data_IF_944918998234
#
_entry.id   IF_944918998234
#
_cell.length_a   1.000
_cell.length_b   1.000
_cell.length_c   1.000
_cell.angle_alpha   90.00
_cell.angle_beta   90.00
_cell.angle_gamma   90.00
#
_symmetry.space_group_name_H-M   'P 1'
#
loop_
_entity.id
_entity.type
_entity.pdbx_description
1 polymer ?
#
# COMPACT_ATOMS: atom_id res chain seq x y z
N UNK A 1 -16.00 -8.02 -3.56
CA UNK A 1 -14.59 -8.12 -2.39
C UNK A 1 -14.30 -7.03 -3.01
N UNK A 2 -13.48 -6.38 -1.86
CA UNK A 2 -12.20 -5.26 -2.14
C UNK A 2 -11.38 -5.87 -2.89
N UNK A 3 -10.80 -7.02 -2.09
CA UNK A 3 -9.86 -7.97 -2.72
C UNK A 3 -9.89 -8.04 -4.42
N UNK A 4 -11.77 -8.66 -4.89
CA UNK A 4 -11.38 -8.46 -6.25
C UNK A 4 -11.55 -7.33 -6.79
N UNK A 5 -11.65 -6.10 -6.24
CA UNK A 5 -11.41 -4.73 -7.14
C UNK A 5 -9.78 -4.47 -7.13
N UNK A 6 -9.51 -4.72 -6.31
CA UNK A 6 -7.71 -4.38 -6.22
C UNK A 6 -7.32 -5.23 -7.40
N UNK A 7 -7.39 -6.85 -7.38
CA UNK A 7 -7.18 -7.40 -8.70
C UNK A 7 -7.28 -7.29 -10.08
N UNK A 8 -8.56 -6.29 -10.30
CA UNK A 8 -9.75 -6.12 -11.35
C UNK A 8 -8.75 -5.34 -12.37
N UNK A 9 -7.84 -5.27 -13.43
CA UNK A 9 -7.17 -4.64 -13.90
C UNK A 9 -7.45 -3.76 -15.30
N UNK A 10 -9.03 -4.38 -15.42
CA UNK A 10 -10.20 -3.63 -16.14
C UNK A 10 -10.66 -2.31 -15.89
N UNK A 11 -10.82 -2.47 -14.05
CA UNK A 11 -10.71 -0.86 -13.90
C UNK A 11 -10.00 0.63 -13.92
N UNK A 12 -10.42 1.44 -13.41
CA UNK A 12 -9.68 2.60 -13.80
C UNK A 12 -8.33 2.68 -12.31
N UNK A 13 -7.46 2.85 -12.63
CA UNK A 13 -6.22 2.59 -11.56
C UNK A 13 -6.74 3.53 -10.12
N UNK A 14 -7.47 4.18 -10.33
CA UNK A 14 -7.65 5.47 -9.05
C UNK A 14 -9.15 4.49 -8.38
N UNK A 15 -9.86 3.61 -9.16
CA UNK A 15 -10.80 2.53 -8.36
C UNK A 15 -10.78 1.81 -8.27
N UNK A 16 -9.25 1.04 -8.43
CA UNK A 16 -8.35 -0.04 -7.79
C UNK A 16 -7.74 0.20 -6.56
N UNK A 17 -7.02 1.66 -6.65
CA UNK A 17 -6.48 1.97 -5.51
C UNK A 17 -7.38 2.61 -4.02
N UNK A 18 -8.29 2.46 -4.34
CA UNK A 18 -9.26 3.05 -3.01
C UNK A 18 -9.74 0.92 -2.44
N UNK A 19 -9.09 0.19 -2.93
CA UNK A 19 -9.25 -1.16 -2.01
C UNK A 19 -8.28 -1.63 -1.34
N UNK A 20 -7.09 -1.43 -1.80
CA UNK A 20 -5.94 -1.19 -0.71
C UNK A 20 -6.23 -0.69 0.36
N UNK A 21 -6.14 0.82 0.58
CA UNK A 21 -6.35 1.53 1.22
C UNK A 21 -7.71 0.88 2.43
N UNK A 22 -8.78 0.38 1.69
CA UNK A 22 -10.00 0.00 2.48
C UNK A 22 -9.59 -1.12 3.32
N UNK A 23 -8.73 -1.75 2.61
CA UNK A 23 -8.46 -3.41 3.03
C UNK A 23 -7.90 -2.86 4.50
N UNK A 24 -6.64 -1.92 4.39
CA UNK A 24 -5.80 -1.75 5.07
C UNK A 24 -6.67 -0.84 6.53
N UNK A 25 -7.42 -0.35 6.52
CA UNK A 25 -8.16 0.28 8.00
C UNK A 25 -9.27 -0.98 7.91
N UNK A 26 -9.44 -1.70 7.60
CA UNK A 26 -10.82 -2.44 8.05
C UNK A 26 -10.91 -3.96 7.89
N UNK A 27 -9.71 -4.57 7.75
CA UNK A 27 -9.38 -5.91 7.68
C UNK A 27 -9.26 -6.49 9.09
N UNK A 28 -10.43 -7.59 9.22
CA UNK A 28 -10.56 -7.93 10.49
C UNK A 28 -10.27 -9.44 10.40
N UNK A 29 -9.08 -9.77 11.03
CA UNK A 29 -9.11 -11.30 11.59
C UNK A 29 -10.09 -12.04 11.63
N UNK A 30 -11.29 -11.79 12.21
CA UNK A 30 -12.52 -12.18 12.21
C UNK A 30 -13.63 -13.10 11.00
N UNK A 31 -12.71 -12.22 9.54
CA UNK A 31 -12.76 -12.87 8.44
C UNK A 31 -12.86 -14.18 8.19
N UNK A 32 -13.79 -14.70 7.58
CA UNK A 32 -13.29 -16.38 7.11
C UNK A 32 -11.66 -16.50 6.82
N UNK A 33 -11.26 -17.41 7.01
CA UNK A 33 -9.65 -17.29 6.97
C UNK A 33 -9.36 -17.42 5.51
N UNK A 34 -10.05 -18.15 4.79
CA UNK A 34 -9.77 -17.78 3.48
C UNK A 34 -9.40 -16.60 2.35
N UNK A 35 -10.63 -16.04 2.86
CA UNK A 35 -10.62 -15.13 2.37
C UNK A 35 -9.64 -13.86 3.21
N UNK A 36 -9.29 -13.90 4.53
CA UNK A 36 -8.17 -13.61 4.67
C UNK A 36 -7.51 -13.63 4.33
N UNK A 37 -6.50 -14.76 3.55
CA UNK A 37 -5.57 -14.91 3.30
C UNK A 37 -5.21 -14.45 1.70
N UNK A 38 -6.61 -14.53 1.01
CA UNK A 38 -6.64 -13.83 -0.62
C UNK A 38 -6.54 -12.34 -0.19
N UNK A 39 -6.68 -11.66 0.89
CA UNK A 39 -6.61 -10.19 1.11
C UNK A 39 -5.51 -9.77 1.37
N UNK A 40 -4.67 -10.95 2.41
CA UNK A 40 -3.26 -10.74 2.47
C UNK A 40 -2.60 -10.68 0.84
N UNK A 41 -2.51 -11.44 -0.04
CA UNK A 41 -2.10 -12.25 -1.10
C UNK A 41 -2.48 -10.92 -2.26
N UNK A 42 -3.34 -10.45 -2.28
CA UNK A 42 -3.66 -9.48 -3.34
C UNK A 42 -2.89 -8.23 -2.48
N UNK A 43 -3.04 -7.46 -1.67
CA UNK A 43 -2.42 -6.31 -0.96
C UNK A 43 -0.98 -6.70 -1.38
N UNK A 44 -0.28 -8.04 -1.11
CA UNK A 44 0.94 -8.38 -1.42
C UNK A 44 1.65 -7.89 -2.93
N UNK A 45 0.60 -8.14 -3.42
CA UNK A 45 0.72 -8.43 -5.45
C UNK A 45 0.49 -6.91 -5.47
N UNK A 46 -0.25 -6.29 -5.03
CA UNK A 46 -0.62 -4.80 -5.48
C UNK A 46 1.26 -3.68 -5.42
N UNK A 47 1.77 -3.96 -4.02
CA UNK A 47 3.39 -3.44 -4.07
C UNK A 47 4.21 -3.39 -6.09
N UNK A 48 3.78 -4.57 -6.64
CA UNK A 48 4.19 -4.59 -7.59
C UNK A 48 3.50 -4.03 -8.92
N UNK A 49 2.23 -2.97 -8.88
CA UNK A 49 2.02 -2.88 -9.57
C UNK A 49 1.88 -1.71 -10.54
N UNK A 50 1.98 -1.60 -11.66
CA UNK A 50 2.24 -0.70 -12.58
C UNK A 50 1.72 0.93 -12.15
N UNK A 51 1.07 1.24 -11.67
CA UNK A 51 0.17 1.88 -11.17
C UNK A 51 0.70 2.74 -10.02
N UNK A 52 1.30 3.97 -9.73
CA UNK A 52 2.19 4.22 -8.64
C UNK A 52 1.25 4.12 -7.11
N UNK A 53 -0.24 5.10 -7.42
CA UNK A 53 -1.45 5.37 -6.97
C UNK A 53 -1.35 3.51 -5.97
N UNK A 54 -1.77 2.74 -6.78
CA UNK A 54 -2.20 1.01 -6.06
C UNK A 54 -0.82 0.58 -4.82
N UNK A 55 0.40 0.78 -5.67
CA UNK A 55 1.57 0.88 -4.82
C UNK A 55 1.59 1.64 -3.30
N UNK A 56 1.53 3.23 -3.40
CA UNK A 56 1.85 3.51 -2.38
C UNK A 56 0.66 3.30 -1.49
N UNK A 57 -0.95 2.89 -2.06
CA UNK A 57 -2.07 2.05 -0.84
C UNK A 57 -1.54 0.80 -0.15
N UNK A 58 -1.35 0.09 -1.22
CA UNK A 58 -0.39 -0.74 -0.56
C UNK A 58 0.63 -0.79 0.78
N UNK A 59 1.41 -0.28 0.15
CA UNK A 59 2.56 0.05 1.27
C UNK A 59 1.72 0.47 2.30
N UNK A 60 0.75 1.60 2.70
CA UNK A 60 -0.32 1.77 4.02
C UNK A 60 -0.83 0.54 4.23
N UNK A 61 -1.22 -0.19 3.65
CA UNK A 61 -2.29 -1.41 3.92
C UNK A 61 -0.94 -2.30 4.55
N UNK A 62 -0.19 -2.75 3.91
CA UNK A 62 0.74 -3.74 4.45
C UNK A 62 1.34 -3.63 5.75
N UNK A 63 1.67 -2.11 5.78
CA UNK A 63 1.73 -1.58 7.60
C UNK A 63 0.88 -1.81 8.65
N UNK A 64 -0.45 -1.37 7.75
CA UNK A 64 -1.98 -1.27 8.81
C UNK A 64 -2.11 -2.93 9.66
N UNK A 65 -1.80 -3.80 8.29
CA UNK A 65 -2.23 -5.64 8.73
C UNK A 65 -0.99 -6.17 9.40
N UNK A 66 0.47 -5.18 9.25
CA UNK A 66 1.78 -5.91 9.88
C UNK A 66 2.34 -7.33 8.98
N UNK A 67 2.01 -7.17 7.50
CA UNK A 67 1.81 -8.05 7.13
C UNK A 67 4.17 -8.42 6.74
N UNK A 68 4.35 -8.89 7.59
CA UNK A 68 5.64 -9.33 7.79
C UNK A 68 6.36 -9.54 6.41
N UNK A 69 5.93 -10.20 5.69
CA UNK A 69 6.17 -11.24 4.49
C UNK A 69 6.34 -10.34 3.35
N UNK A 70 5.94 -8.97 3.50
CA UNK A 70 5.81 -8.27 2.75
C UNK A 70 7.58 -7.34 2.58
N UNK A 71 7.92 -7.42 3.76
CA UNK A 71 9.25 -6.60 4.09
C UNK A 71 10.07 -6.83 3.14
N UNK A 72 10.64 -8.22 2.18
CA UNK A 72 11.47 -7.79 1.53
C UNK A 72 11.08 -6.73 -0.31
N UNK A 73 9.56 -6.47 -0.04
CA UNK A 73 9.04 -5.84 -1.96
C UNK A 73 9.18 -3.99 -0.98
N UNK A 74 8.89 -3.81 -0.03
CA UNK A 74 8.96 -3.05 0.49
C UNK A 74 10.34 -2.38 1.01
N UNK A 75 11.53 -3.13 0.72
CA UNK A 75 12.81 -2.46 1.06
C UNK A 75 13.33 -2.36 -0.84
N UNK A 76 12.61 -3.05 -1.54
CA UNK A 76 12.72 -2.46 -3.25
C UNK A 76 12.17 -1.53 -3.78
N UNK A 77 10.78 -0.83 -2.94
CA UNK A 77 10.12 -0.05 -3.47
C UNK A 77 10.63 1.18 -2.45
N UNK A 78 10.93 1.67 -1.45
CA UNK A 78 11.57 2.24 -0.58
C UNK A 78 12.97 3.16 -1.45
N UNK A 79 13.70 1.70 -1.93
CA UNK A 79 15.13 2.47 -2.83
C UNK A 79 14.92 3.01 -3.81
N UNK A 80 14.07 2.13 -5.16
CA UNK A 80 13.69 2.56 -6.64
C UNK A 80 12.30 3.50 -6.89
N UNK A 81 11.00 4.01 -6.13
CA UNK A 81 10.12 3.94 -6.63
C UNK A 81 9.98 5.64 -5.88
N UNK A 82 10.62 6.52 -6.49
CA UNK A 82 10.77 7.56 -5.92
C UNK A 82 9.58 8.97 -6.59
N UNK A 83 8.17 8.28 -6.67
CA UNK A 83 6.90 8.41 -7.57
C UNK A 83 6.42 9.51 -6.58
N UNK A 84 6.09 10.83 -6.92
CA UNK A 84 5.44 11.21 -5.35
C UNK A 84 4.10 11.54 -6.01
N UNK A 85 3.08 11.38 -5.08
CA UNK A 85 2.04 11.40 -5.12
C UNK A 85 1.56 12.57 -4.18
N UNK A 86 0.67 12.78 -5.18
CA UNK A 86 -0.54 14.31 -5.20
C UNK A 86 -1.12 15.00 -3.76
N UNK A 87 -0.68 15.43 -2.80
CA UNK A 87 -0.78 15.70 -1.27
C UNK A 87 -0.19 14.88 -0.45
N UNK A 88 0.81 13.77 -0.97
CA UNK A 88 1.53 12.98 0.25
C UNK A 88 2.70 13.03 -0.43
N UNK A 89 3.68 11.97 0.37
CA UNK A 89 5.14 11.60 -0.16
C UNK A 89 5.20 10.66 -1.31
N UNK A 90 6.57 9.96 -1.49
CA UNK A 90 6.65 8.88 -2.53
C UNK A 90 6.43 7.97 -2.27
N UNK A 91 5.99 7.06 -3.31
CA UNK A 91 6.20 5.44 -2.70
C UNK A 91 7.03 5.03 -1.54
N UNK A 92 8.53 5.61 -2.32
CA UNK A 92 9.55 4.69 -1.58
C UNK A 92 9.60 5.29 -0.29
N UNK A 93 8.94 6.65 0.05
CA UNK A 93 8.62 7.13 1.59
C UNK A 93 7.87 6.50 2.30
N UNK A 94 6.80 6.41 1.87
CA UNK A 94 5.72 5.10 1.87
C UNK A 94 6.25 3.65 2.55
N UNK A 95 7.32 3.21 1.36
CA UNK A 95 7.38 1.96 1.72
C UNK A 95 8.59 2.11 2.91
N UNK A 96 9.21 3.20 2.94
CA UNK A 96 10.16 3.28 4.57
C UNK A 96 9.26 3.18 5.42
N UNK A 97 8.68 4.28 5.68
CA UNK A 97 7.26 4.24 6.91
C UNK A 97 6.88 2.70 7.09
N UNK A 98 6.42 2.06 6.35
CA UNK A 98 5.93 0.70 6.47
C UNK A 98 6.42 0.00 6.96
N UNK A 99 8.17 0.01 6.56
CA UNK A 99 8.92 -1.05 6.85
C UNK A 99 9.41 -0.25 8.97
N UNK A 100 9.10 0.92 9.24
CA UNK A 100 9.31 1.32 10.19
C UNK A 100 7.89 1.20 11.45
N UNK A 101 6.72 0.85 10.58
CA UNK A 101 5.87 0.41 11.68
C UNK A 101 5.57 -0.95 11.86
N UNK A 102 5.76 -1.88 10.80
CA UNK A 102 6.02 -2.97 10.99
C UNK A 102 6.77 -3.74 12.19
N UNK A 103 8.24 -3.31 11.90
CA UNK A 103 9.27 -3.12 12.95
C UNK A 103 9.25 -2.42 14.57
N UNK A 104 8.02 -2.05 14.44
CA UNK A 104 7.23 -1.17 15.79
C UNK A 104 7.87 -0.08 16.16
N UNK A 105 8.63 0.56 15.30
CA UNK A 105 9.02 2.24 15.08
C UNK A 105 8.38 3.22 14.86
N UNK A 106 8.74 4.32 15.16
CA UNK A 106 7.54 5.46 14.70
C UNK A 106 8.43 5.84 13.35
N UNK A 107 7.64 6.08 11.62
CA UNK A 107 8.08 7.02 10.87
C UNK A 107 8.07 8.62 11.30
N UNK A 108 8.74 9.02 10.44
CA UNK A 108 9.25 10.96 10.62
C UNK A 108 7.98 11.10 10.20
N UNK A 109 7.93 12.45 10.77
CA UNK A 109 6.80 13.05 10.18
C UNK A 109 7.18 13.89 8.63
N UNK A 110 6.28 12.98 7.88
CA UNK A 110 6.35 13.59 6.65
C UNK A 110 5.93 14.72 6.12
N UNK A 111 6.17 15.44 5.09
CA UNK A 111 5.62 16.88 4.42
C UNK A 111 5.29 16.55 3.30
N UNK A 112 3.81 16.57 3.04
CA UNK A 112 2.64 16.52 1.85
C UNK A 112 3.55 17.44 0.81
N UNK A 113 4.07 16.76 -0.47
CA UNK A 113 4.04 17.18 -1.68
C UNK A 113 2.79 18.19 -2.35
N UNK A 114 3.01 19.26 -2.49
CA UNK A 114 1.94 20.07 -3.19
C UNK A 114 2.58 19.77 -4.81
N UNK A 115 1.47 19.78 -5.30
CA UNK A 115 1.71 19.74 -6.93
C UNK A 115 2.49 20.95 -7.44
N UNK A 116 2.96 21.31 -8.35
CA UNK A 116 3.66 22.94 -8.59
C UNK A 116 2.28 23.79 -9.20
N UNK A 117 2.25 24.30 -8.71
CA UNK A 117 1.28 25.62 -9.00
C UNK A 117 1.27 25.78 -10.79
N UNK A 118 0.81 25.67 -11.55
CA UNK A 118 0.82 25.80 -13.32
C UNK A 118 0.57 27.38 -12.96
#
# INVERSE_FOLDING_TARGET
MLSKVAADRVEAPSVRAQAPEGLGNRLSHELVPNLYQEALTVIIEALDDSDAEIRFWACFAVSEIKIEEALPKLQVLAQTDNTIMEGWWSVGEEAEDAITLINGGEPPLRKPCKSPTI
#
